data_IF_819197561527
#
_entry.id   IF_819197561527
#
_cell.length_a   1.000
_cell.length_b   1.000
_cell.length_c   1.000
_cell.angle_alpha   90.00
_cell.angle_beta   90.00
_cell.angle_gamma   90.00
#
_symmetry.space_group_name_H-M   'P 1'
#
loop_
_entity.id
_entity.type
_entity.pdbx_description
1 polymer ?
#
# COMPACT_ATOMS: atom_id res chain seq x y z
N UNK A 1 -8.22 7.32 -10.83
CA UNK A 1 -6.57 6.93 -11.76
C UNK A 1 -5.89 7.82 -10.68
N UNK A 2 -4.81 7.11 -9.56
CA UNK A 2 -4.91 5.65 -8.93
C UNK A 2 -4.48 6.61 -7.44
N UNK A 3 -5.16 5.39 -6.69
CA UNK A 3 -4.73 5.85 -4.91
C UNK A 3 -3.32 5.22 -4.84
N UNK A 4 -2.89 6.23 -3.61
CA UNK A 4 -1.30 5.88 -2.61
C UNK A 4 -2.16 5.24 -1.79
N UNK A 5 -1.56 3.97 -1.97
CA UNK A 5 -1.71 3.00 -0.71
C UNK A 5 -0.44 2.66 0.15
N UNK A 6 -0.65 3.40 1.65
CA UNK A 6 0.58 2.74 2.52
C UNK A 6 0.00 1.51 3.44
N UNK A 7 0.76 0.75 3.77
CA UNK A 7 0.42 -0.65 4.55
C UNK A 7 0.79 -0.42 5.42
N UNK A 8 0.58 -0.63 6.53
CA UNK A 8 0.64 -0.81 7.85
C UNK A 8 0.38 -2.71 8.20
N UNK A 9 1.42 -2.79 8.92
CA UNK A 9 1.55 -4.47 9.20
C UNK A 9 0.73 -4.50 11.10
N UNK A 10 0.03 -5.12 10.84
CA UNK A 10 -0.15 -6.08 12.00
C UNK A 10 0.59 -7.26 12.57
N UNK A 11 1.37 -7.36 13.32
CA UNK A 11 2.20 -9.07 13.85
C UNK A 11 0.74 -9.43 14.90
N UNK A 12 0.48 -10.46 14.55
CA UNK A 12 -0.32 -11.47 15.70
C UNK A 12 0.20 -11.75 16.72
N UNK A 13 -0.63 -11.99 17.78
CA UNK A 13 -0.29 -12.70 19.10
C UNK A 13 -1.01 -14.60 18.52
N UNK A 14 -0.16 -15.29 19.01
CA UNK A 14 -0.31 -16.89 18.54
C UNK A 14 -1.54 -17.37 18.64
N UNK A 15 -1.94 -18.58 18.31
CA UNK A 15 -3.00 -19.82 18.16
C UNK A 15 -3.02 -20.46 16.82
N UNK A 16 -2.27 -21.66 16.95
CA UNK A 16 -2.31 -22.86 15.72
C UNK A 16 -4.19 -23.69 15.94
N UNK A 17 -4.35 -23.76 15.16
CA UNK A 17 -5.25 -25.13 14.93
C UNK A 17 -5.17 -25.58 13.00
N UNK A 18 -5.10 -26.50 12.72
CA UNK A 18 -5.05 -27.22 11.72
C UNK A 18 -6.31 -27.75 11.11
N UNK A 19 -6.45 -27.52 10.05
CA UNK A 19 -7.84 -28.02 9.03
C UNK A 19 -8.16 -27.73 7.67
N UNK A 20 -8.27 -28.53 6.83
CA UNK A 20 -8.87 -29.40 5.19
C UNK A 20 -9.57 -27.92 4.76
N UNK A 21 -9.16 -27.32 3.36
CA UNK A 21 -9.12 -26.80 2.58
C UNK A 21 -10.56 -27.10 0.99
N UNK A 22 -11.39 -26.80 1.42
CA UNK A 22 -12.76 -26.57 0.55
C UNK A 22 -13.90 -25.90 1.19
N UNK A 23 -13.44 -24.02 0.22
CA UNK A 23 -14.94 -23.42 0.10
C UNK A 23 -15.28 -22.30 1.18
N UNK A 24 -15.07 -21.56 0.56
CA UNK A 24 -15.73 -20.31 1.04
C UNK A 24 -14.30 -19.52 1.47
N UNK A 25 -14.84 -17.61 1.13
CA UNK A 25 -14.06 -16.68 0.92
C UNK A 25 -13.82 -16.62 2.73
N UNK A 26 -12.21 -16.63 2.82
CA UNK A 26 -11.51 -16.75 4.09
C UNK A 26 -12.15 -16.20 4.98
N UNK A 27 -12.59 -16.52 6.01
CA UNK A 27 -13.01 -15.73 7.00
C UNK A 27 -12.35 -14.66 7.37
N UNK A 28 -12.81 -13.38 8.32
CA UNK A 28 -11.62 -12.00 9.04
C UNK A 28 -11.74 -12.62 10.29
N UNK A 29 -10.24 -13.14 10.55
CA UNK A 29 -9.98 -13.74 11.79
C UNK A 29 -9.13 -12.43 12.76
N UNK A 30 -9.20 -11.11 12.40
CA UNK A 30 -9.30 -9.72 12.46
C UNK A 30 -10.60 -9.91 12.96
N UNK A 31 -11.01 -9.68 14.82
CA UNK A 31 -12.00 -9.08 15.71
C UNK A 31 -12.84 -8.46 14.68
N UNK A 32 -14.00 -8.97 14.37
CA UNK A 32 -14.62 -7.96 13.35
C UNK A 32 -14.58 -6.47 14.12
N UNK A 33 -14.57 -6.23 15.32
CA UNK A 33 -14.46 -4.81 16.12
C UNK A 33 -13.27 -4.32 16.11
N UNK A 34 -12.05 -4.63 15.86
CA UNK A 34 -10.82 -4.05 15.73
C UNK A 34 -10.72 -3.82 14.45
N UNK A 35 -11.31 -4.35 13.32
CA UNK A 35 -11.11 -4.00 11.77
C UNK A 35 -12.00 -2.90 11.60
N UNK A 36 -13.04 -2.92 12.68
CA UNK A 36 -13.94 -1.71 12.35
C UNK A 36 -13.66 -0.40 12.97
N UNK A 37 -12.86 -0.50 14.46
CA UNK A 37 -11.84 0.61 14.67
C UNK A 37 -11.03 1.23 14.18
N UNK A 38 -10.15 0.67 13.47
CA UNK A 38 -8.82 0.81 12.57
C UNK A 38 -9.71 1.50 11.23
N UNK A 39 -10.73 1.33 10.84
CA UNK A 39 -11.14 2.32 9.71
C UNK A 39 -11.90 3.62 10.49
N UNK A 40 -12.29 3.57 11.50
CA UNK A 40 -12.94 4.82 12.10
C UNK A 40 -11.84 5.62 12.34
N UNK A 41 -10.67 5.17 12.94
CA UNK A 41 -9.18 5.87 13.13
C UNK A 41 -8.60 6.13 12.03
N UNK A 42 -9.09 5.28 11.09
CA UNK A 42 -8.32 5.93 9.47
C UNK A 42 -9.25 7.19 9.09
N UNK A 43 -10.24 7.11 9.44
CA UNK A 43 -11.27 8.02 8.68
C UNK A 43 -10.98 9.57 9.85
N UNK A 44 -10.83 9.50 11.05
CA UNK A 44 -10.65 10.69 11.77
C UNK A 44 -8.91 11.14 11.60
N UNK A 45 -8.54 10.11 11.19
CA UNK A 45 -6.62 10.84 10.41
C UNK A 45 -6.60 11.38 9.57
N UNK A 46 -8.02 11.23 8.31
CA UNK A 46 -8.34 11.91 7.42
C UNK A 46 -7.88 10.69 6.12
N UNK A 47 -8.00 9.81 6.24
CA UNK A 47 -7.47 8.96 5.14
C UNK A 47 -9.49 8.45 4.22
N UNK A 48 -8.94 8.70 3.00
CA UNK A 48 -10.37 8.43 2.29
C UNK A 48 -11.00 6.84 2.88
N UNK A 49 -10.20 6.25 2.49
CA UNK A 49 -10.50 4.80 3.05
C UNK A 49 -9.19 4.09 3.51
N UNK A 50 -9.72 3.21 4.28
CA UNK A 50 -8.72 1.73 4.98
C UNK A 50 -9.45 0.58 4.79
N UNK A 51 -8.29 -0.98 4.57
CA UNK A 51 -8.80 -1.79 3.92
C UNK A 51 -7.44 -2.69 4.81
N UNK A 52 -7.97 -4.31 5.28
CA UNK A 52 -7.06 -4.56 5.37
C UNK A 52 -6.98 -6.08 4.75
N UNK A 53 -6.10 -6.53 4.09
CA UNK A 53 -5.86 -7.27 3.42
C UNK A 53 -5.12 -8.76 3.86
N UNK A 54 -4.83 -9.86 3.32
CA UNK A 54 -4.49 -10.90 3.54
C UNK A 54 -2.84 -10.72 2.89
N UNK A 55 -2.12 -11.52 3.26
CA UNK A 55 -0.06 -11.28 3.00
C UNK A 55 -0.32 -12.66 2.03
N UNK A 56 -1.12 -13.26 1.53
CA UNK A 56 -0.47 -14.58 0.50
C UNK A 56 -0.22 -13.76 -0.51
N UNK A 57 0.58 -13.20 -1.47
CA UNK A 57 0.68 -12.90 -2.52
C UNK A 57 1.74 -13.72 -3.81
N UNK A 58 1.89 -15.45 -3.04
CA UNK A 58 2.42 -16.37 -3.98
C UNK A 58 2.33 -16.52 -5.25
N UNK A 59 1.20 -15.78 -5.75
CA UNK A 59 0.79 -15.66 -7.41
C UNK A 59 1.70 -14.34 -8.27
N UNK A 60 1.93 -13.52 -7.38
CA UNK A 60 3.28 -12.35 -7.76
C UNK A 60 4.13 -12.81 -7.98
N UNK A 61 4.87 -13.82 -7.20
CA UNK A 61 6.34 -13.87 -7.04
C UNK A 61 7.01 -14.17 -8.93
N UNK A 62 6.44 -14.74 -9.34
CA UNK A 62 6.96 -15.29 -10.66
C UNK A 62 6.51 -14.15 -11.78
N UNK A 63 5.90 -13.05 -11.62
CA UNK A 63 6.10 -12.08 -12.32
C UNK A 63 6.98 -11.12 -11.62
N UNK A 64 6.92 -10.79 -10.61
CA UNK A 64 8.30 -9.94 -10.06
C UNK A 64 9.68 -10.23 -10.49
N UNK A 65 9.56 -11.92 -10.49
CA UNK A 65 10.86 -12.22 -10.79
C UNK A 65 11.55 -12.44 -12.52
N UNK A 66 10.45 -12.45 -13.14
CA UNK A 66 10.49 -12.17 -14.66
C UNK A 66 10.62 -10.45 -14.61
N UNK A 67 10.11 -10.13 -14.26
CA UNK A 67 10.39 -8.52 -14.36
C UNK A 67 11.82 -8.15 -14.32
N UNK A 68 12.26 -8.46 -12.80
CA UNK A 68 13.52 -8.26 -12.51
C UNK A 68 14.71 -8.55 -13.60
N UNK A 69 14.31 -10.10 -13.98
CA UNK A 69 15.23 -10.55 -14.71
C UNK A 69 15.14 -10.09 -16.02
N UNK A 70 13.97 -9.17 -16.58
CA UNK A 70 14.05 -8.16 -17.48
C UNK A 70 14.93 -7.16 -17.27
N UNK A 71 15.36 -6.33 -16.24
CA UNK A 71 15.77 -5.39 -16.00
C UNK A 71 15.04 -4.07 -16.21
N UNK A 72 13.35 -4.33 -15.75
CA UNK A 72 12.17 -3.56 -16.20
C UNK A 72 12.65 -2.56 -15.22
N UNK A 73 13.23 -2.64 -13.70
CA UNK A 73 13.55 -1.93 -12.86
C UNK A 73 14.36 -0.23 -13.08
N UNK A 74 14.51 -0.53 -14.34
CA UNK A 74 15.96 1.04 -14.78
C UNK A 74 16.47 1.22 -13.71
N UNK A 75 16.60 2.69 -12.93
CA UNK A 75 17.86 3.08 -11.89
C UNK A 75 17.07 3.08 -10.69
N UNK A 76 15.84 1.89 -10.81
CA UNK A 76 15.84 2.02 -9.17
C UNK A 76 16.02 -0.13 -8.53
N UNK A 77 17.75 0.19 -8.46
CA UNK A 77 18.28 -1.01 -7.90
C UNK A 77 18.25 -1.45 -6.61
N UNK A 78 17.28 -0.23 -6.18
CA UNK A 78 16.78 -1.14 -4.77
C UNK A 78 15.82 -2.48 -5.09
N UNK A 79 15.13 -2.35 -5.94
CA UNK A 79 14.34 -3.18 -6.34
C UNK A 79 14.61 -4.55 -6.45
N UNK A 80 15.57 -4.72 -7.18
CA UNK A 80 16.52 -6.21 -7.36
C UNK A 80 17.21 -6.31 -5.90
N UNK A 81 17.97 -5.51 -5.23
CA UNK A 81 18.57 -5.53 -4.06
C UNK A 81 18.17 -6.30 -3.14
N UNK A 82 16.80 -5.99 -2.66
CA UNK A 82 15.55 -6.22 -1.71
C UNK A 82 14.89 -7.55 -2.40
N UNK A 83 15.09 -8.11 -3.72
CA UNK A 83 14.54 -9.40 -4.03
C UNK A 83 13.25 -9.52 -3.49
N UNK A 84 12.83 -10.72 -3.16
CA UNK A 84 11.37 -11.29 -2.85
C UNK A 84 11.12 -10.47 -1.69
N UNK A 85 11.48 -9.57 -0.87
CA UNK A 85 10.64 -9.31 0.05
C UNK A 85 9.12 -8.50 -0.23
N UNK A 86 9.12 -8.49 -0.99
CA UNK A 86 7.86 -7.69 -1.83
C UNK A 86 6.46 -8.66 -1.95
N UNK A 87 6.94 -9.40 -1.72
CA UNK A 87 6.16 -10.84 -2.30
C UNK A 87 5.92 -11.75 -1.01
N UNK A 88 7.17 -11.54 0.12
CA UNK A 88 6.64 -12.23 1.23
C UNK A 88 7.06 -11.31 2.56
N UNK A 89 6.27 -11.06 2.95
CA UNK A 89 5.46 -9.88 3.86
C UNK A 89 6.69 -10.68 5.61
N UNK A 90 6.96 -12.28 5.65
CA UNK A 90 7.81 -12.77 6.79
C UNK A 90 9.06 -12.43 6.47
N UNK A 91 9.74 -12.55 5.58
CA UNK A 91 11.38 -11.41 5.02
C UNK A 91 10.85 -10.17 5.28
N UNK A 92 9.95 -9.86 5.17
CA UNK A 92 10.17 -7.72 5.66
C UNK A 92 9.86 -7.97 7.23
N UNK A 93 8.82 -8.24 7.30
CA UNK A 93 8.65 -8.64 9.19
C UNK A 93 8.24 -9.56 9.77
N UNK A 94 8.84 -10.23 10.69
CA UNK A 94 8.18 -11.96 11.01
C UNK A 94 6.54 -11.64 11.84
N UNK A 95 6.32 -12.75 11.70
CA UNK A 95 4.80 -12.20 12.27
C UNK A 95 3.91 -11.79 11.98
N UNK A 96 4.16 -11.23 10.54
CA UNK A 96 3.03 -10.45 9.48
C UNK A 96 1.98 -11.30 9.63
N UNK A 97 1.07 -10.97 10.29
CA UNK A 97 -0.42 -11.56 9.81
C UNK A 97 -1.41 -11.22 8.32
N UNK A 98 -1.74 -9.60 8.40
CA UNK A 98 -2.26 -9.01 7.61
C UNK A 98 -2.05 -7.05 7.29
N UNK A 99 -1.87 -7.26 6.00
CA UNK A 99 -1.42 -5.40 5.69
C UNK A 99 -3.23 -4.75 5.36
N UNK A 100 -2.76 -3.53 6.40
CA UNK A 100 -3.56 -2.25 6.55
C UNK A 100 -3.27 -1.37 5.71
N UNK A 101 -4.09 -1.50 4.46
CA UNK A 101 -3.94 -0.50 3.42
C UNK A 101 -5.27 1.11 3.23
N UNK A 102 -4.28 1.95 3.87
CA UNK A 102 -4.60 3.24 3.77
C UNK A 102 -4.58 4.08 2.15
N UNK A 103 -5.52 4.94 1.98
CA UNK A 103 -5.39 6.18 0.94
C UNK A 103 -5.80 7.31 1.24
N UNK A 104 -5.54 8.49 0.45
CA UNK A 104 -5.79 9.73 0.43
C UNK A 104 -5.73 10.52 -1.30
N UNK A 105 -7.00 11.38 -1.31
CA UNK A 105 -6.94 11.96 -2.69
C UNK A 105 -5.63 13.27 -2.22
N UNK A 106 -4.81 13.25 -3.84
CA UNK A 106 -3.60 13.82 -4.14
C UNK A 106 -4.31 15.23 -5.07
N UNK A 107 -5.59 14.61 -5.62
CA UNK A 107 -6.06 15.56 -6.66
C UNK A 107 -6.15 17.40 -6.19
N UNK A 108 -5.32 18.24 -6.29
CA UNK A 108 -4.89 19.37 -5.98
C UNK A 108 -5.67 20.37 -6.61
N UNK A 109 -6.41 21.05 -6.25
CA UNK A 109 -7.06 22.73 -6.71
C UNK A 109 -5.80 23.75 -7.05
N UNK A 110 -5.74 23.10 -8.40
CA UNK A 110 -4.45 23.18 -9.52
C UNK A 110 -4.81 23.77 -11.18
N UNK A 111 -4.95 24.59 -11.68
CA UNK A 111 -5.07 24.72 -13.12
C UNK A 111 -4.73 22.89 -13.95
N UNK A 112 -5.87 23.17 -15.04
CA UNK A 112 -5.99 21.90 -15.40
C UNK A 112 -4.99 21.89 -16.57
N UNK A 113 -4.23 20.23 -16.10
CA UNK A 113 -2.90 19.97 -16.64
C UNK A 113 -2.97 20.40 -18.36
N UNK A 114 -3.57 19.87 -18.87
CA UNK A 114 -3.75 20.35 -20.45
C UNK A 114 -3.52 21.69 -20.49
N UNK A 115 -4.43 22.36 -19.66
CA UNK A 115 -3.70 24.17 -20.02
C UNK A 115 -2.55 24.48 -19.99
N UNK A 116 -1.78 23.89 -18.80
CA UNK A 116 -0.51 23.84 -18.75
C UNK A 116 0.72 23.51 -19.55
N UNK A 117 -0.20 22.18 -20.52
CA UNK A 117 0.60 21.73 -21.28
C UNK A 117 0.58 22.59 -22.41
N UNK A 118 -0.33 23.30 -22.63
CA UNK A 118 -0.66 23.94 -24.20
C UNK A 118 0.14 25.17 -24.13
N UNK A 119 1.04 25.90 -23.10
CA UNK A 119 1.63 27.26 -23.00
C UNK A 119 3.15 26.56 -22.80
N UNK A 120 3.81 26.56 -24.09
CA UNK A 120 5.09 26.61 -23.85
C UNK A 120 6.49 27.31 -22.93
N UNK A 121 5.77 28.22 -22.48
CA UNK A 121 6.58 29.34 -21.80
C UNK A 121 5.94 28.66 -19.80
N UNK A 122 5.76 27.35 -19.91
CA UNK A 122 5.16 26.69 -18.82
C UNK A 122 5.67 25.25 -18.63
N UNK A 123 6.55 25.28 -17.64
CA UNK A 123 6.72 23.95 -16.88
C UNK A 123 5.81 22.79 -16.41
N UNK A 124 5.30 21.83 -16.71
CA UNK A 124 4.43 21.24 -16.16
C UNK A 124 4.84 20.05 -15.08
N UNK A 125 4.48 20.16 -13.93
CA UNK A 125 5.06 19.30 -12.57
C UNK A 125 3.89 18.19 -12.63
N UNK A 126 4.10 17.24 -12.33
CA UNK A 126 3.21 16.53 -11.94
C UNK A 126 2.05 15.98 -10.67
N UNK A 127 1.08 16.29 -10.79
CA UNK A 127 -0.10 16.43 -9.57
C UNK A 127 0.62 16.17 -8.33
N UNK A 128 0.99 14.55 -8.24
CA UNK A 128 1.60 13.86 -6.85
C UNK A 128 2.36 14.98 -6.17
N UNK A 129 3.16 15.90 -7.17
CA UNK A 129 4.46 16.51 -6.66
C UNK A 129 3.79 17.86 -6.39
N UNK A 130 3.07 18.01 -6.00
CA UNK A 130 1.95 19.28 -5.83
C UNK A 130 1.50 19.38 -4.29
N UNK A 131 1.93 20.49 -3.55
CA UNK A 131 1.43 20.89 -2.31
C UNK A 131 2.37 20.01 -1.22
N UNK A 132 1.79 19.72 -0.48
CA UNK A 132 3.31 19.26 0.99
C UNK A 132 3.21 17.62 0.51
N UNK A 133 4.51 17.40 0.69
CA UNK A 133 5.23 15.88 0.30
C UNK A 133 4.43 15.14 1.15
N UNK A 134 3.89 13.94 0.50
CA UNK A 134 2.68 13.26 0.68
C UNK A 134 3.32 12.31 1.51
N UNK A 135 4.82 11.74 1.31
CA UNK A 135 5.36 11.01 2.35
C UNK A 135 5.72 10.97 3.64
N UNK A 136 5.75 12.54 4.13
CA UNK A 136 5.58 13.26 5.29
C UNK A 136 3.74 12.57 5.71
N UNK A 137 3.03 13.25 4.42
CA UNK A 137 1.53 13.36 5.50
C UNK A 137 1.18 12.09 5.76
N UNK A 138 1.67 11.34 4.77
CA UNK A 138 1.09 9.76 5.30
C UNK A 138 1.77 9.37 5.92
N UNK A 139 2.91 9.31 6.17
CA UNK A 139 3.87 8.60 7.44
C UNK A 139 2.98 9.23 8.59
N UNK A 140 3.20 10.19 9.27
CA UNK A 140 3.00 11.03 10.25
C UNK A 140 1.80 10.70 10.46
N UNK A 141 0.64 10.12 9.29
CA UNK A 141 -0.81 9.88 9.63
C UNK A 141 -0.61 8.34 10.47
N UNK A 142 -0.26 7.44 9.55
CA UNK A 142 0.43 5.98 9.62
C UNK A 142 0.51 6.02 11.47
N UNK A 143 1.94 6.90 11.44
CA UNK A 143 1.86 6.33 12.63
C UNK A 143 0.96 6.57 13.74
N UNK A 144 0.42 7.10 13.39
CA UNK A 144 -0.84 7.29 14.52
C UNK A 144 -2.17 6.71 14.57
N UNK A 145 -1.77 5.59 13.86
CA UNK A 145 -2.89 4.60 13.29
C UNK A 145 -2.36 3.07 14.27
#
# INVERSE_FOLDING_TARGET
MRAECAAAIIGGVNKLNHGDPSTALVADDTPAPLATRIREWGRELGFDAVAVADIDLAHAEAGLAAWLASGFHGAMDYMARHGMKRARPAELHPGTLRVISARMRYLPDAAPARDILADPALGYVSRYALGRDYHKVMRARLQKL
#
